data_IF_466373627200
#
_entry.id   IF_466373627200
#
_cell.length_a   1.000
_cell.length_b   1.000
_cell.length_c   1.000
_cell.angle_alpha   90.00
_cell.angle_beta   90.00
_cell.angle_gamma   90.00
#
_symmetry.space_group_name_H-M   'P 1'
#
loop_
_entity.id
_entity.type
_entity.pdbx_description
1 polymer ?
#
# COMPACT_ATOMS: atom_id res chain seq x y z
N UNK A 1 -56.53 -17.96 -5.65
CA UNK A 1 -55.73 -18.25 -4.88
C UNK A 1 -54.18 -17.88 -4.96
N UNK A 2 -53.80 -16.42 -4.46
CA UNK A 2 -52.42 -15.74 -5.10
C UNK A 2 -51.09 -16.81 -3.94
N UNK A 3 -50.65 -17.65 -4.69
CA UNK A 3 -48.96 -18.06 -4.22
C UNK A 3 -48.25 -17.60 -4.46
N UNK A 4 -47.13 -17.61 -3.36
CA UNK A 4 -45.86 -16.64 -2.91
C UNK A 4 -45.11 -16.60 -3.96
N UNK A 5 -44.78 -15.18 -4.69
CA UNK A 5 -43.73 -15.41 -5.74
C UNK A 5 -42.64 -14.45 -4.64
N UNK A 6 -42.80 -14.12 -3.65
CA UNK A 6 -41.66 -13.05 -2.65
C UNK A 6 -40.52 -13.79 -1.85
N UNK A 7 -40.80 -15.21 -2.38
CA UNK A 7 -39.54 -15.90 -1.41
C UNK A 7 -38.07 -15.94 -1.96
N UNK A 8 -37.89 -15.69 -3.25
CA UNK A 8 -36.47 -16.35 -4.03
C UNK A 8 -35.82 -14.27 -3.97
N UNK A 9 -36.74 -13.63 -3.65
CA UNK A 9 -35.81 -11.84 -3.57
C UNK A 9 -35.27 -11.85 -2.38
N UNK A 10 -34.97 -12.83 -1.39
CA UNK A 10 -34.91 -12.41 0.52
C UNK A 10 -33.50 -13.39 0.35
N UNK A 11 -33.51 -14.57 -0.74
CA UNK A 11 -32.70 -15.17 -0.21
C UNK A 11 -31.19 -14.69 -1.06
N UNK A 12 -31.56 -14.25 -2.30
CA UNK A 12 -30.23 -13.53 -3.17
C UNK A 12 -29.81 -12.02 -2.48
N UNK A 13 -30.25 -11.71 -1.64
CA UNK A 13 -30.16 -10.14 -1.31
C UNK A 13 -28.90 -10.71 0.24
N UNK A 14 -29.82 -11.71 0.99
CA UNK A 14 -28.46 -12.40 1.99
C UNK A 14 -27.33 -12.59 1.29
N UNK A 15 -27.53 -13.41 0.16
CA UNK A 15 -26.06 -13.82 -0.27
C UNK A 15 -25.33 -12.73 -0.53
N UNK A 16 -25.92 -11.70 -1.57
CA UNK A 16 -25.37 -10.18 -1.76
C UNK A 16 -24.37 -9.96 -0.71
N UNK A 17 -25.49 -9.72 0.25
CA UNK A 17 -24.53 -9.29 1.46
C UNK A 17 -23.43 -9.81 2.06
N UNK A 18 -23.73 -10.93 2.07
CA UNK A 18 -22.34 -12.01 2.78
C UNK A 18 -21.07 -11.67 1.68
N UNK A 19 -21.57 -11.79 0.45
CA UNK A 19 -20.82 -11.69 -0.69
C UNK A 19 -19.99 -9.99 -0.73
N UNK A 20 -20.82 -9.23 -0.40
CA UNK A 20 -19.81 -7.59 -0.30
C UNK A 20 -19.11 -7.81 1.28
N UNK A 21 -19.35 -8.00 2.01
CA UNK A 21 -18.93 -8.05 3.28
C UNK A 21 -17.96 -8.78 3.04
N UNK A 22 -17.78 -10.10 2.93
CA UNK A 22 -16.78 -11.08 2.48
C UNK A 22 -15.50 -10.04 1.38
N UNK A 23 -16.32 -9.09 0.38
CA UNK A 23 -15.04 -8.63 -0.28
C UNK A 23 -14.87 -7.78 0.05
N UNK A 24 -15.62 -6.74 1.10
CA UNK A 24 -14.84 -5.61 1.77
C UNK A 24 -13.55 -6.05 2.86
N UNK A 25 -14.01 -7.40 3.37
CA UNK A 25 -12.98 -7.85 4.18
C UNK A 25 -11.32 -8.71 3.78
N UNK A 26 -11.42 -8.83 2.68
CA UNK A 26 -10.91 -9.51 1.04
C UNK A 26 -9.77 -7.83 1.23
N UNK A 27 -10.17 -7.29 0.76
CA UNK A 27 -9.98 -5.53 0.04
C UNK A 27 -8.88 -5.14 0.99
N UNK A 28 -9.96 -4.93 2.54
CA UNK A 28 -8.78 -4.47 3.69
C UNK A 28 -7.31 -5.12 4.32
N UNK A 29 -7.68 -6.83 3.98
CA UNK A 29 -6.78 -7.47 4.51
C UNK A 29 -5.48 -7.60 3.30
N UNK A 30 -5.56 -7.06 1.97
CA UNK A 30 -4.80 -6.76 0.95
C UNK A 30 -4.15 -5.62 1.38
N UNK A 31 -5.13 -4.69 1.66
CA UNK A 31 -4.70 -3.23 2.18
C UNK A 31 -3.43 -2.91 2.91
N UNK A 32 -3.94 -3.58 4.32
CA UNK A 32 -3.18 -3.54 6.15
C UNK A 32 -1.98 -4.09 5.25
N UNK A 33 -1.49 -4.84 4.62
CA UNK A 33 -0.51 -6.26 4.18
C UNK A 33 0.28 -5.59 2.76
N UNK A 34 -0.13 -4.89 2.10
CA UNK A 34 0.26 -3.72 1.66
C UNK A 34 1.65 -2.86 2.66
N UNK A 35 0.30 -2.42 3.23
CA UNK A 35 0.97 -1.56 4.33
C UNK A 35 2.02 -2.10 5.06
N UNK A 36 1.86 -3.41 5.41
CA UNK A 36 3.11 -3.59 6.43
C UNK A 36 4.34 -4.02 5.58
N UNK A 37 4.20 -4.24 4.40
CA UNK A 37 5.62 -4.53 3.37
C UNK A 37 6.41 -3.30 3.19
N UNK A 38 5.65 -2.61 2.73
CA UNK A 38 5.69 -0.90 2.59
C UNK A 38 6.90 -0.47 3.56
N UNK A 39 5.81 -0.43 5.21
CA UNK A 39 6.81 0.15 6.39
C UNK A 39 7.82 -0.86 6.48
N UNK A 40 8.05 -2.08 6.31
CA UNK A 40 8.87 -2.46 6.58
C UNK A 40 10.11 -2.37 5.47
N UNK A 41 10.09 -2.36 4.53
CA UNK A 41 10.84 -2.27 3.43
C UNK A 41 11.84 -0.88 3.11
N UNK A 42 10.67 0.25 4.02
CA UNK A 42 11.09 1.34 4.05
C UNK A 42 11.89 2.09 5.45
N UNK A 43 11.77 1.47 6.12
CA UNK A 43 12.15 1.36 7.42
C UNK A 43 13.77 0.67 7.63
N UNK A 44 13.75 -0.12 7.03
CA UNK A 44 14.94 -1.27 6.44
C UNK A 44 15.71 0.01 5.68
N UNK A 45 15.32 0.12 4.85
CA UNK A 45 16.12 1.18 3.66
C UNK A 45 16.79 2.08 4.65
N UNK A 46 15.72 3.21 5.29
CA UNK A 46 15.81 4.08 5.79
C UNK A 46 17.29 3.57 7.12
N UNK A 47 17.03 2.54 7.59
CA UNK A 47 18.28 2.67 8.92
C UNK A 47 19.03 1.61 8.46
N UNK A 48 19.34 1.29 7.21
CA UNK A 48 20.72 0.82 6.59
C UNK A 48 21.28 2.38 5.64
N UNK A 49 20.89 3.21 5.45
CA UNK A 49 21.34 4.55 5.08
C UNK A 49 21.98 5.18 5.78
N UNK A 50 20.84 5.50 7.06
CA UNK A 50 21.40 6.27 8.00
C UNK A 50 22.84 5.48 8.54
N UNK A 51 22.58 4.86 9.13
CA UNK A 51 23.96 3.95 9.55
C UNK A 51 25.29 4.23 8.31
N UNK A 52 24.85 3.96 7.57
CA UNK A 52 26.25 4.35 6.82
C UNK A 52 26.91 6.00 6.46
N UNK A 53 25.65 6.74 6.23
CA UNK A 53 25.96 8.61 6.15
C UNK A 53 26.37 8.65 7.41
N UNK A 54 25.77 8.39 8.42
CA UNK A 54 26.15 9.10 9.85
C UNK A 54 26.94 8.32 10.96
N UNK A 55 27.42 8.58 12.08
CA UNK A 55 28.26 8.14 13.16
C UNK A 55 27.01 8.38 14.06
N UNK A 56 25.71 7.90 14.71
CA UNK A 56 24.85 8.09 15.12
C UNK A 56 24.52 6.93 16.07
N UNK A 57 24.43 6.91 17.08
CA UNK A 57 23.71 5.57 17.74
C UNK A 57 22.21 4.44 16.89
N UNK A 58 22.46 3.29 16.95
CA UNK A 58 21.19 2.99 16.31
C UNK A 58 19.75 3.35 17.17
N UNK A 59 20.19 4.30 17.81
CA UNK A 59 18.64 4.47 18.91
C UNK A 59 18.20 5.78 18.39
N UNK A 60 18.85 6.67 17.96
CA UNK A 60 18.71 7.98 17.25
C UNK A 60 18.10 7.58 15.99
N UNK A 61 19.08 6.71 15.19
CA UNK A 61 18.67 6.64 13.87
C UNK A 61 17.28 5.49 14.24
N UNK A 62 17.05 5.09 14.39
CA UNK A 62 15.95 4.07 14.95
C UNK A 62 14.43 4.90 15.45
N UNK A 63 14.74 5.90 15.97
CA UNK A 63 13.67 6.45 16.69
C UNK A 63 13.23 7.81 15.38
N UNK A 64 14.34 8.23 14.26
CA UNK A 64 13.79 9.02 13.13
C UNK A 64 13.25 8.15 12.34
N UNK A 65 13.65 6.86 11.67
CA UNK A 65 13.20 6.23 11.39
C UNK A 65 11.77 5.92 11.62
N UNK A 66 11.45 6.02 12.57
CA UNK A 66 9.97 5.21 13.03
C UNK A 66 9.13 6.93 12.57
N UNK A 67 9.71 8.05 13.53
CA UNK A 67 8.93 9.37 13.01
C UNK A 67 8.54 9.08 11.81
N UNK A 68 9.71 9.52 11.00
CA UNK A 68 9.42 8.86 9.36
C UNK A 68 8.95 8.31 9.34
N UNK A 69 8.38 7.37 9.21
CA UNK A 69 7.42 6.16 9.23
C UNK A 69 5.83 6.46 9.53
N UNK A 70 6.19 7.18 10.57
CA UNK A 70 4.66 7.70 11.03
C UNK A 70 4.17 9.02 10.08
N UNK A 71 5.03 9.90 10.22
CA UNK A 71 4.84 10.88 8.75
C UNK A 71 4.57 10.77 7.88
N UNK A 72 5.17 9.68 7.07
CA UNK A 72 4.87 9.09 5.61
C UNK A 72 3.51 8.24 5.89
N UNK A 73 3.28 7.66 6.63
CA UNK A 73 1.67 7.05 6.58
C UNK A 73 0.71 7.76 6.42
N UNK A 74 0.72 8.93 7.76
CA UNK A 74 -0.34 10.41 7.75
C UNK A 74 -0.10 10.90 6.81
N UNK A 75 0.63 11.25 6.23
CA UNK A 75 1.07 13.00 5.09
C UNK A 75 0.47 12.19 3.94
N UNK A 76 1.36 10.88 3.67
CA UNK A 76 1.49 10.01 2.49
C UNK A 76 0.25 9.25 1.75
N UNK A 77 -0.07 8.28 2.83
CA UNK A 77 -0.29 7.01 2.54
C UNK A 77 -1.92 7.69 2.59
N UNK A 78 -2.74 8.25 3.64
CA UNK A 78 -3.76 8.54 3.83
C UNK A 78 -4.13 10.01 2.98
N UNK A 79 -3.50 11.23 2.81
CA UNK A 79 -4.01 12.07 2.50
C UNK A 79 -3.60 12.04 1.04
N UNK A 80 -2.41 11.86 0.43
CA UNK A 80 -2.01 12.04 -0.83
C UNK A 80 -2.54 10.86 -1.66
N UNK A 81 -2.27 9.54 -1.43
CA UNK A 81 -2.47 8.36 -2.42
C UNK A 81 -4.22 8.47 -2.58
N UNK A 82 -4.98 8.67 -1.79
CA UNK A 82 -6.46 8.60 -2.09
C UNK A 82 -6.71 9.80 -3.16
N UNK A 83 -6.23 10.71 -3.08
CA UNK A 83 -6.95 11.85 -4.01
C UNK A 83 -5.89 12.30 -5.62
N UNK A 84 -4.80 11.95 -5.47
CA UNK A 84 -3.67 12.21 -6.64
C UNK A 84 -3.07 11.04 -7.15
N UNK A 85 -3.30 9.26 -6.49
CA UNK A 85 -2.33 8.78 -7.24
C UNK A 85 -1.15 8.02 -6.73
N UNK A 86 -1.16 6.57 -6.79
CA UNK A 86 0.19 6.44 -6.55
C UNK A 86 1.37 7.15 -6.40
N UNK A 87 1.87 7.15 -8.35
CA UNK A 87 3.32 7.95 -8.84
C UNK A 87 2.77 9.18 -8.39
N UNK A 88 2.30 10.01 -8.21
CA UNK A 88 2.42 11.51 -7.78
C UNK A 88 2.60 11.32 -5.88
N UNK A 89 2.78 10.49 -5.64
CA UNK A 89 2.65 10.16 -3.88
C UNK A 89 4.75 10.52 -3.88
N UNK A 90 5.36 9.98 -5.04
CA UNK A 90 6.64 9.69 -5.08
C UNK A 90 7.47 10.89 -4.89
N UNK A 91 7.06 12.37 -5.64
CA UNK A 91 7.85 13.39 -5.48
C UNK A 91 7.38 14.29 -3.91
N UNK A 92 5.96 13.86 -3.64
CA UNK A 92 5.74 13.84 -1.99
C UNK A 92 6.31 13.53 -1.15
N UNK A 93 6.65 11.86 -1.22
CA UNK A 93 7.37 11.33 -0.34
C UNK A 93 9.08 11.65 -0.32
N UNK A 94 9.47 12.55 -1.54
CA UNK A 94 11.13 12.81 -1.41
C UNK A 94 10.96 14.59 -0.88
N UNK A 95 9.91 15.05 -1.19
CA UNK A 95 9.98 16.06 -0.27
C UNK A 95 9.98 16.05 1.37
N UNK A 96 8.77 15.17 2.01
CA UNK A 96 8.72 14.56 2.95
C UNK A 96 9.50 14.18 3.76
N UNK A 97 10.78 13.00 3.49
CA UNK A 97 11.73 12.63 3.87
C UNK A 97 12.79 13.72 3.86
N UNK A 98 12.92 14.56 2.83
CA UNK A 98 13.91 15.63 2.57
C UNK A 98 13.81 16.32 4.18
N UNK A 99 12.29 16.84 4.05
CA UNK A 99 11.74 17.94 5.35
C UNK A 99 12.40 16.85 6.87
N UNK A 100 12.03 15.79 6.87
CA UNK A 100 11.58 14.88 8.15
C UNK A 100 13.22 14.67 8.55
N UNK A 101 13.90 14.03 7.49
CA UNK A 101 15.49 14.25 7.94
C UNK A 101 16.38 15.43 7.78
N UNK A 102 16.16 16.43 7.51
CA UNK A 102 16.57 18.04 7.12
C UNK A 102 16.08 18.19 8.94
N UNK A 103 15.08 18.12 9.53
CA UNK A 103 14.67 18.80 11.16
C UNK A 103 15.22 17.36 12.23
N UNK A 104 15.53 16.66 11.49
CA UNK A 104 15.66 15.28 12.28
C UNK A 104 17.28 15.31 12.70
N UNK A 105 18.30 15.46 11.81
CA UNK A 105 19.19 15.23 11.40
C UNK A 105 19.84 16.70 12.42
N UNK A 106 19.04 17.95 12.04
CA UNK A 106 19.35 19.52 12.40
C UNK A 106 19.06 18.92 13.79
N UNK A 107 18.14 18.67 14.45
CA UNK A 107 18.17 18.37 16.05
C UNK A 107 18.74 17.50 16.51
N UNK A 108 19.51 16.32 16.28
CA UNK A 108 20.43 15.44 16.45
C UNK A 108 22.07 16.80 16.34
N UNK A 109 22.35 17.90 15.55
CA UNK A 109 23.50 18.30 15.49
C UNK A 109 24.23 18.41 14.76
N UNK A 110 23.92 18.01 13.49
CA UNK A 110 24.66 17.39 12.37
C UNK A 110 24.84 18.46 11.36
N UNK A 111 25.92 19.24 11.61
CA UNK A 111 26.30 20.63 10.69
C UNK A 111 26.32 20.83 9.21
N UNK A 112 26.05 19.32 8.57
CA UNK A 112 26.05 19.50 7.11
C UNK A 112 24.95 18.67 6.81
N UNK A 113 23.58 19.03 6.88
CA UNK A 113 22.42 18.53 6.63
C UNK A 113 21.96 18.01 5.28
N UNK A 114 22.45 18.91 4.44
CA UNK A 114 21.82 19.02 2.67
C UNK A 114 22.31 17.88 2.63
N UNK A 115 23.14 17.63 2.13
CA UNK A 115 24.04 16.47 1.32
C UNK A 115 23.28 15.06 1.78
N UNK A 116 23.20 14.34 3.21
CA UNK A 116 22.51 13.48 3.35
C UNK A 116 21.39 13.40 3.30
N UNK A 117 20.49 14.58 3.51
CA UNK A 117 18.61 14.46 3.43
C UNK A 117 19.05 14.66 2.14
N UNK A 118 19.24 14.88 1.02
CA UNK A 118 19.31 15.09 -0.24
C UNK A 118 19.53 13.35 -1.02
N UNK A 119 20.60 12.86 -0.59
CA UNK A 119 20.96 11.39 -0.90
C UNK A 119 19.86 10.41 -0.01
N UNK A 120 19.47 10.51 1.34
CA UNK A 120 18.68 9.71 1.71
C UNK A 120 17.06 9.88 1.28
N UNK A 121 16.61 11.07 0.75
CA UNK A 121 15.16 11.42 0.33
C UNK A 121 15.15 10.59 -0.74
N UNK A 122 16.43 10.76 -1.93
CA UNK A 122 16.62 10.31 -3.24
C UNK A 122 16.37 9.11 -3.02
N UNK A 123 17.20 8.36 -2.52
CA UNK A 123 16.97 6.66 -2.18
C UNK A 123 15.65 6.56 -1.60
N UNK A 124 15.36 6.70 -0.90
CA UNK A 124 13.90 6.62 -0.66
C UNK A 124 12.54 6.68 -1.31
N UNK A 125 12.48 7.65 -1.98
CA UNK A 125 11.94 7.74 -3.06
C UNK A 125 11.88 6.99 -4.13
N UNK A 126 13.26 6.86 -4.75
CA UNK A 126 13.54 5.74 -5.86
C UNK A 126 13.00 4.28 -5.26
N UNK A 127 13.11 3.96 -4.21
CA UNK A 127 12.88 2.69 -3.74
C UNK A 127 11.22 2.65 -3.61
N UNK A 128 10.25 4.02 -2.65
CA UNK A 128 9.00 4.04 -3.20
C UNK A 128 8.57 3.85 -4.40
N UNK A 129 9.11 4.07 -5.78
CA UNK A 129 8.80 4.04 -7.09
C UNK A 129 8.96 2.38 -7.69
N UNK A 130 10.23 1.90 -7.18
CA UNK A 130 10.31 0.86 -7.36
C UNK A 130 9.30 -0.71 -6.92
N UNK A 131 8.98 0.17 -5.59
CA UNK A 131 7.89 -0.58 -4.91
C UNK A 131 6.56 -0.17 -5.43
N UNK A 132 6.13 0.83 -6.07
CA UNK A 132 4.72 1.09 -6.67
C UNK A 132 4.33 0.44 -8.10
N UNK A 133 6.16 0.10 -8.92
CA UNK A 133 6.05 -0.44 -9.84
C UNK A 133 6.17 -2.41 -9.94
N UNK A 134 6.75 -2.32 -8.50
CA UNK A 134 6.05 -4.26 -7.87
C UNK A 134 4.94 -4.29 -7.82
N UNK A 135 3.92 -3.42 -6.68
CA UNK A 135 3.18 -3.76 -6.61
C UNK A 135 1.99 -3.97 -7.83
N UNK A 136 2.35 -2.62 -8.86
CA UNK A 136 1.49 -2.50 -9.84
C UNK A 136 1.67 -3.57 -10.68
N UNK A 137 2.71 -4.10 -10.91
CA UNK A 137 2.37 -5.33 -11.76
C UNK A 137 1.86 -6.86 -10.72
N UNK A 138 2.35 -6.69 -9.34
CA UNK A 138 1.55 -8.14 -8.84
C UNK A 138 0.15 -7.47 -8.20
N UNK A 139 -0.74 -6.59 -8.61
CA UNK A 139 -2.18 -6.37 -8.35
C UNK A 139 -3.08 -6.88 -10.07
N UNK A 140 -1.42 -6.16 -11.24
CA UNK A 140 -2.49 -7.06 -12.51
C UNK A 140 -2.37 -8.43 -12.72
N UNK A 141 -1.18 -8.81 -12.27
CA UNK A 141 -1.27 -10.30 -12.87
C UNK A 141 -2.47 -11.22 -11.94
N UNK A 142 -2.93 -10.58 -10.41
CA UNK A 142 -4.54 -10.80 -9.41
C UNK A 142 -5.19 -10.75 -9.70
N UNK A 143 -5.72 -9.83 -11.11
CA UNK A 143 -6.67 -9.20 -11.72
C UNK A 143 -7.11 -10.21 -12.35
N UNK A 144 -5.81 -10.53 -13.63
CA UNK A 144 -5.67 -11.45 -14.40
C UNK A 144 -6.16 -12.74 -14.06
N UNK A 145 -5.85 -13.53 -13.39
CA UNK A 145 -5.59 -14.80 -12.34
C UNK A 145 -7.66 -14.50 -12.14
N UNK A 146 -8.22 -13.86 -11.61
CA UNK A 146 -9.63 -13.40 -11.28
C UNK A 146 -10.26 -13.75 -12.11
N UNK A 147 -9.83 -13.03 -13.31
CA UNK A 147 -10.59 -13.04 -14.49
C UNK A 147 -10.70 -14.57 -15.25
N UNK A 148 -9.76 -15.14 -15.49
CA UNK A 148 -9.68 -16.69 -16.18
C UNK A 148 -10.37 -17.64 -15.44
N UNK A 149 -10.48 -17.29 -13.88
CA UNK A 149 -11.14 -17.83 -13.36
C UNK A 149 -13.08 -17.81 -13.04
N UNK A 150 -13.20 -16.58 -13.53
CA UNK A 150 -14.38 -16.25 -13.65
C UNK A 150 -15.23 -16.76 -15.06
N UNK A 151 -14.23 -16.40 -16.04
CA UNK A 151 -14.79 -16.79 -17.25
C UNK A 151 -14.77 -18.63 -17.32
N UNK A 152 -13.83 -19.26 -16.63
CA UNK A 152 -13.95 -20.71 -16.62
C UNK A 152 -15.05 -21.24 -15.56
N UNK A 153 -15.56 -20.19 -14.66
CA UNK A 153 -16.86 -20.66 -13.93
C UNK A 153 -18.16 -20.78 -14.72
N UNK A 154 -18.48 -19.42 -15.90
CA UNK A 154 -19.50 -19.12 -16.70
C UNK A 154 -19.48 -20.26 -17.88
N UNK A 155 -18.47 -20.55 -18.29
CA UNK A 155 -18.22 -21.71 -19.06
C UNK A 155 -19.22 -22.68 -19.01
N UNK A 156 -18.66 -23.38 -17.84
CA UNK A 156 -19.50 -24.47 -17.29
C UNK A 156 -21.17 -24.14 -17.04
N UNK A 157 -21.01 -23.14 -16.30
CA UNK A 157 -22.67 -23.20 -16.18
C UNK A 157 -22.80 -22.82 -17.07
N UNK A 158 -22.88 -22.22 -18.33
CA UNK A 158 -23.53 -21.91 -20.04
C UNK A 158 -23.62 -23.45 -20.17
N UNK A 159 -22.11 -24.53 -20.27
CA UNK A 159 -22.27 -26.10 -20.77
C UNK A 159 -23.62 -26.55 -19.73
N UNK A 160 -23.62 -26.94 -18.80
CA UNK A 160 -24.95 -26.99 -17.85
C UNK A 160 -26.23 -27.03 -18.31
N UNK A 161 -26.01 -25.44 -18.92
CA UNK A 161 -28.07 -24.96 -19.21
C UNK A 161 -28.26 -25.64 -20.43
N UNK A 162 -26.77 -25.77 -21.77
CA UNK A 162 -27.46 -26.52 -22.67
C UNK A 162 -27.46 -27.97 -22.54
N UNK A 163 -27.30 -28.93 -22.03
CA UNK A 163 -27.05 -30.31 -21.28
C UNK A 163 -28.56 -30.75 -20.74
N UNK A 164 -28.98 -29.83 -19.80
CA UNK A 164 -30.65 -30.14 -18.73
C UNK A 164 -31.73 -30.11 -20.11
#
# INVERSE_FOLDING_TARGET
MVRCENGIKVSNLFILEITLKKSLEEEAVEHLRYFIIKTIVSFSSVLLILLLLTKFSVIEISSLALIYSIVGYLLIDILIIPRIGEMIAVPFNFFTSFLVFGIGLDTLGLNKIIVPCLIISLLLSGNEYLFYIWYGQSRQSAIRQKRVVLLHSKSKAVLFSITS
#
